data_IF_304777971322
#
_entry.id   IF_304777971322
#
_cell.length_a   1.000
_cell.length_b   1.000
_cell.length_c   1.000
_cell.angle_alpha   90.00
_cell.angle_beta   90.00
_cell.angle_gamma   90.00
#
_symmetry.space_group_name_H-M   'P 1'
#
loop_
_entity.id
_entity.type
_entity.pdbx_description
1 polymer ?
#
# COMPACT_ATOMS: atom_id res chain seq x y z
N UNK A 1 -10.12 43.03 -15.29
CA UNK A 1 -11.00 42.07 -14.41
C UNK A 1 -9.99 40.69 -15.08
N UNK A 2 -9.76 39.85 -13.77
CA UNK A 2 -8.57 38.94 -13.77
C UNK A 2 -9.48 38.18 -12.44
N UNK A 3 -10.64 37.33 -12.68
CA UNK A 3 -10.96 36.52 -11.79
C UNK A 3 -10.22 35.25 -11.00
N UNK A 4 -10.47 36.04 -9.90
CA UNK A 4 -9.12 34.85 -8.80
C UNK A 4 -9.80 33.55 -8.66
N UNK A 5 -9.81 32.58 -9.23
CA UNK A 5 -9.84 31.38 -8.68
C UNK A 5 -9.28 31.05 -7.38
N UNK A 6 -10.07 31.08 -6.64
CA UNK A 6 -10.02 30.72 -5.16
C UNK A 6 -10.11 29.28 -5.60
N UNK A 7 -9.24 28.30 -4.95
CA UNK A 7 -9.04 26.95 -4.90
C UNK A 7 -9.42 26.52 -3.52
N UNK A 8 -10.71 25.81 -3.52
CA UNK A 8 -11.58 25.34 -2.62
C UNK A 8 -10.47 24.03 -1.99
N UNK A 9 -9.88 24.63 -1.06
CA UNK A 9 -9.00 23.76 -0.30
C UNK A 9 -9.86 22.70 0.66
N UNK A 10 -10.19 22.29 0.08
CA UNK A 10 -10.64 21.02 0.81
C UNK A 10 -9.54 19.88 1.58
N UNK A 11 -9.61 20.21 2.64
CA UNK A 11 -9.02 19.78 3.83
C UNK A 11 -9.42 18.34 4.22
N UNK A 12 -8.40 17.39 3.23
CA UNK A 12 -8.32 15.91 3.17
C UNK A 12 -7.43 15.54 4.57
N UNK A 13 -8.32 15.17 5.63
CA UNK A 13 -7.72 15.12 6.79
C UNK A 13 -6.80 13.72 6.42
N UNK A 14 -5.24 13.97 6.18
CA UNK A 14 -4.63 13.31 6.19
C UNK A 14 -3.89 12.80 7.92
N UNK A 15 -4.49 11.56 8.11
CA UNK A 15 -3.46 10.84 9.11
C UNK A 15 -1.68 10.61 8.43
N UNK A 16 -1.23 10.55 9.73
CA UNK A 16 0.64 9.88 9.22
C UNK A 16 0.77 9.42 10.35
N UNK A 17 1.41 8.27 10.22
CA UNK A 17 1.65 7.17 11.26
C UNK A 17 3.42 6.98 11.04
N UNK A 18 4.43 6.67 11.79
CA UNK A 18 5.22 6.46 11.74
C UNK A 18 5.48 5.30 12.88
N UNK A 19 6.24 3.72 11.94
CA UNK A 19 6.20 2.69 12.85
C UNK A 19 7.69 1.93 12.95
N UNK A 20 7.94 2.32 14.29
CA UNK A 20 9.63 2.34 14.66
C UNK A 20 9.76 0.90 15.48
N UNK A 21 11.25 0.80 15.53
CA UNK A 21 11.52 -0.22 16.50
C UNK A 21 10.94 -2.17 15.84
N UNK A 22 11.00 -1.81 14.67
CA UNK A 22 9.98 -3.26 13.79
C UNK A 22 11.79 -4.17 13.55
N UNK A 23 11.41 -5.10 13.96
CA UNK A 23 12.83 -6.33 13.60
C UNK A 23 13.11 -6.25 12.29
N UNK A 24 11.85 -6.83 11.57
CA UNK A 24 11.80 -6.75 9.99
C UNK A 24 10.76 -5.86 9.09
N UNK A 25 11.21 -4.88 8.68
CA UNK A 25 10.12 -3.93 8.21
C UNK A 25 8.95 -5.00 7.30
N UNK A 26 9.57 -5.58 5.79
CA UNK A 26 8.42 -6.37 5.30
C UNK A 26 7.66 -7.50 5.89
N UNK A 27 7.89 -7.81 6.76
CA UNK A 27 7.43 -8.92 7.47
C UNK A 27 6.36 -7.98 8.16
N UNK A 28 6.21 -7.00 8.93
CA UNK A 28 5.78 -5.66 9.34
C UNK A 28 4.71 -4.83 8.56
N UNK A 29 5.27 -5.07 7.19
CA UNK A 29 4.10 -4.28 5.77
C UNK A 29 3.36 -5.52 5.58
N UNK A 30 4.15 -6.46 5.42
CA UNK A 30 2.70 -8.06 4.72
C UNK A 30 1.62 -7.89 6.12
N UNK A 31 1.79 -7.64 7.62
CA UNK A 31 0.98 -7.26 8.39
C UNK A 31 0.18 -6.10 8.44
N UNK A 32 0.82 -5.33 8.19
CA UNK A 32 -0.29 -3.85 7.92
C UNK A 32 -1.21 -4.51 6.36
N UNK A 33 -0.52 -4.57 5.11
CA UNK A 33 -1.47 -4.80 4.03
C UNK A 33 -2.28 -6.21 4.47
N UNK A 34 -2.70 -7.46 5.12
CA UNK A 34 -3.43 -8.02 5.78
C UNK A 34 -4.54 -7.48 6.31
N UNK A 35 -4.08 -6.30 7.35
CA UNK A 35 -5.26 -6.01 7.78
C UNK A 35 -5.59 -4.49 7.03
N UNK A 36 -5.46 -4.14 6.30
CA UNK A 36 -5.71 -3.26 5.07
C UNK A 36 -6.76 -4.22 4.27
N UNK A 37 -6.06 -5.54 3.70
CA UNK A 37 -7.18 -6.46 3.06
C UNK A 37 -8.42 -6.59 3.92
N UNK A 38 -8.36 -7.03 5.12
CA UNK A 38 -9.56 -7.34 5.88
C UNK A 38 -10.42 -5.81 6.02
N UNK A 39 -9.70 -5.47 6.17
CA UNK A 39 -10.54 -3.66 5.86
C UNK A 39 -11.39 -3.67 4.70
N UNK A 40 -10.99 -4.13 3.74
CA UNK A 40 -11.40 -3.41 2.32
C UNK A 40 -10.82 -2.66 1.63
N UNK A 41 -9.63 -2.29 2.53
CA UNK A 41 -8.96 -0.62 1.82
C UNK A 41 -8.11 -1.00 0.73
N UNK A 42 -7.95 -0.66 -0.48
CA UNK A 42 -7.34 -0.30 -1.07
C UNK A 42 -5.78 0.21 -0.68
N UNK A 43 -4.61 -0.82 -0.48
CA UNK A 43 -3.27 0.31 0.07
C UNK A 43 -2.02 0.27 -1.26
N UNK A 44 -0.95 1.08 -0.95
CA UNK A 44 0.49 0.72 -1.95
C UNK A 44 1.32 1.03 -1.30
N UNK A 45 2.03 0.08 -1.77
CA UNK A 45 3.19 0.44 -1.04
C UNK A 45 4.72 0.86 -1.87
N UNK A 46 5.08 1.60 -1.64
CA UNK A 46 6.25 2.00 -2.57
C UNK A 46 7.84 1.75 -2.03
N UNK A 47 8.23 1.48 -2.85
CA UNK A 47 10.10 0.56 -2.75
C UNK A 47 10.83 1.56 -3.38
N UNK A 48 11.85 1.10 -2.89
CA UNK A 48 12.87 2.06 -3.58
C UNK A 48 14.18 1.23 -4.74
N UNK A 49 13.51 -0.03 -4.51
CA UNK A 49 14.58 -0.53 -5.77
C UNK A 49 13.98 -1.99 -6.05
N UNK A 50 13.90 -2.04 -7.60
CA UNK A 50 13.36 -3.27 -8.20
C UNK A 50 13.75 -4.91 -7.17
N UNK A 51 14.63 -4.76 -6.57
CA UNK A 51 14.81 -6.11 -5.77
C UNK A 51 14.09 -6.00 -4.76
N UNK A 52 14.08 -5.07 -4.47
CA UNK A 52 12.91 -4.87 -2.77
C UNK A 52 11.48 -5.04 -3.26
N UNK A 53 11.12 -4.86 -4.20
CA UNK A 53 9.79 -4.80 -5.19
C UNK A 53 9.69 -6.37 -5.57
N UNK A 54 10.09 -7.52 -6.30
CA UNK A 54 10.74 -8.65 -5.93
C UNK A 54 10.54 -9.40 -4.79
N UNK A 55 11.40 -8.70 -3.77
CA UNK A 55 11.25 -9.48 -2.60
C UNK A 55 9.95 -9.02 -2.10
N UNK A 56 9.23 -7.98 -1.96
CA UNK A 56 8.22 -8.02 -1.05
C UNK A 56 6.71 -8.84 -1.81
N UNK A 57 7.25 -8.84 -3.23
CA UNK A 57 6.16 -9.60 -3.72
C UNK A 57 5.76 -10.84 -3.37
N UNK A 58 7.28 -11.68 -3.75
CA UNK A 58 7.44 -12.84 -3.31
C UNK A 58 6.60 -13.36 -1.35
N UNK A 59 7.04 -12.10 -0.77
CA UNK A 59 6.39 -12.30 0.58
C UNK A 59 4.76 -12.28 1.09
N UNK A 60 4.30 -11.14 0.23
CA UNK A 60 2.78 -11.06 -0.20
C UNK A 60 2.27 -12.47 -0.46
N UNK A 61 2.90 -13.45 -1.06
CA UNK A 61 2.14 -14.76 -1.39
C UNK A 61 2.59 -16.09 -0.38
N UNK A 62 3.51 -15.60 0.43
CA UNK A 62 3.95 -16.70 1.35
C UNK A 62 4.57 -16.59 2.83
N UNK A 63 4.07 -15.14 3.37
CA UNK A 63 5.22 -14.66 4.70
C UNK A 63 4.38 -15.38 5.93
N UNK A 64 3.45 -16.25 5.66
CA UNK A 64 2.61 -17.61 6.99
C UNK A 64 2.04 -18.33 5.85
N UNK A 65 1.83 -19.41 6.41
CA UNK A 65 1.32 -20.44 6.30
C UNK A 65 0.08 -20.40 4.70
N UNK A 66 -0.76 -20.05 5.19
CA UNK A 66 -2.21 -19.62 4.78
C UNK A 66 -2.66 -18.09 4.48
N UNK A 67 -1.33 -17.32 4.63
CA UNK A 67 -1.56 -16.16 4.06
C UNK A 67 -1.74 -15.79 2.46
N UNK A 68 -2.81 -15.02 2.20
CA UNK A 68 -2.69 -14.67 0.35
C UNK A 68 -3.43 -13.17 0.78
N UNK A 69 -2.35 -12.43 0.12
CA UNK A 69 -3.15 -10.46 -0.28
C UNK A 69 -3.03 -11.08 -1.47
N UNK A 70 -4.23 -10.76 -2.24
CA UNK A 70 -4.24 -9.80 -3.34
C UNK A 70 -3.45 -8.70 -3.86
N UNK A 71 -2.37 -9.12 -4.66
CA UNK A 71 -1.75 -7.83 -5.35
C UNK A 71 -1.58 -7.49 -6.42
N UNK A 72 -0.74 -6.38 -6.97
CA UNK A 72 -0.47 -5.99 -8.67
C UNK A 72 0.38 -5.16 -8.88
N UNK A 73 0.59 -4.55 -9.92
CA UNK A 73 1.17 -3.65 -10.36
C UNK A 73 0.21 -2.43 -10.28
N UNK A 74 0.44 -1.20 -9.97
CA UNK A 74 -0.15 0.20 -10.43
C UNK A 74 -0.98 -0.10 -11.52
N UNK A 75 -2.07 0.37 -11.88
CA UNK A 75 -2.81 0.46 -13.09
C UNK A 75 -2.52 -0.55 -14.29
N UNK A 76 -2.62 -1.61 -13.53
CA UNK A 76 -3.16 -2.71 -14.09
C UNK A 76 -4.66 -3.43 -14.04
N UNK A 77 -5.56 -4.01 -14.98
CA UNK A 77 -6.85 -4.20 -15.06
C UNK A 77 -7.31 -5.13 -14.18
N UNK A 78 -6.24 -6.04 -13.92
CA UNK A 78 -6.69 -7.21 -12.78
C UNK A 78 -6.21 -6.28 -11.24
N UNK A 79 -6.03 -5.41 -11.16
CA UNK A 79 -6.20 -4.69 -9.74
C UNK A 79 -7.21 -4.70 -9.13
N UNK A 80 -7.93 -5.26 -8.40
CA UNK A 80 -9.00 -5.15 -7.59
C UNK A 80 -9.10 -4.58 -6.55
N UNK A 81 -10.40 -4.02 -6.18
CA UNK A 81 -10.67 -2.92 -4.45
C UNK A 81 -10.25 -3.56 -3.32
N UNK A 82 -9.55 -2.79 -2.83
CA UNK A 82 -8.99 -3.78 -1.56
C UNK A 82 -7.86 -4.61 -1.63
N UNK A 83 -7.27 -4.75 -3.18
CA UNK A 83 -5.92 -4.76 -3.68
C UNK A 83 -4.71 -3.99 -3.38
N UNK A 84 -3.48 -4.62 -2.79
CA UNK A 84 -2.50 -3.90 -2.77
C UNK A 84 -1.48 -3.64 -4.15
N UNK A 85 -1.48 -2.04 -4.49
CA UNK A 85 -0.40 -2.27 -5.62
C UNK A 85 1.02 -1.75 -4.70
N UNK A 86 1.77 -2.75 -5.98
CA UNK A 86 3.30 -2.50 -5.59
C UNK A 86 4.41 -1.16 -6.57
N UNK A 87 4.77 -0.68 -6.45
CA UNK A 87 5.36 0.65 -7.30
C UNK A 87 7.35 0.60 -6.60
#
# INVERSE_FOLDING_TARGET
MIQSIEYDKISVMSDLAFHTGVENRFKYACLAMRKAQRLNISACVLLETDDELRRFDNMLWAFEPTSFIPHGRPNTPDMQRGGVALS
#
